data_IF_171833202994
#
_entry.id   IF_171833202994
#
_cell.length_a   1.000
_cell.length_b   1.000
_cell.length_c   1.000
_cell.angle_alpha   90.00
_cell.angle_beta   90.00
_cell.angle_gamma   90.00
#
_symmetry.space_group_name_H-M   'P 1'
#
loop_
_entity.id
_entity.type
_entity.pdbx_description
1 polymer ?
#
# COMPACT_ATOMS: atom_id res chain seq x y z
N UNK A 1 33.30 2.51 -4.92
CA UNK A 1 34.11 1.16 -5.72
C UNK A 1 34.98 0.45 -4.43
N UNK A 2 34.46 -0.32 -3.50
CA UNK A 2 34.78 -0.41 -2.11
C UNK A 2 35.88 -1.55 -3.09
N UNK A 3 37.11 -1.60 -2.71
CA UNK A 3 38.49 -2.38 -2.72
C UNK A 3 38.96 -3.34 -1.94
N UNK A 4 38.47 -4.48 -1.58
CA UNK A 4 39.14 -5.69 -0.76
C UNK A 4 40.32 -6.00 -1.85
N UNK A 5 41.68 -6.24 -0.87
CA UNK A 5 42.92 -6.82 -0.90
C UNK A 5 43.49 -7.58 0.11
N UNK A 6 43.27 -9.17 -0.28
CA UNK A 6 43.47 -9.92 0.63
C UNK A 6 45.12 -10.60 0.34
N UNK A 7 45.77 -10.93 1.04
CA UNK A 7 47.60 -11.42 0.67
C UNK A 7 47.24 -12.50 1.35
N UNK A 8 47.91 -13.54 0.92
CA UNK A 8 48.62 -15.15 1.48
C UNK A 8 49.89 -15.30 1.10
N UNK A 9 50.50 -16.04 1.58
CA UNK A 9 51.81 -16.65 1.90
C UNK A 9 51.99 -17.74 1.61
N UNK A 10 52.80 -18.46 0.74
CA UNK A 10 53.62 -20.16 0.27
C UNK A 10 54.29 -19.96 0.25
N UNK A 11 54.93 -21.51 1.20
CA UNK A 11 56.58 -22.33 1.21
C UNK A 11 56.94 -22.41 0.08
N UNK A 12 57.67 -22.86 -0.42
CA UNK A 12 58.02 -24.04 -1.63
C UNK A 12 57.25 -25.16 -1.75
N UNK A 13 56.84 -25.27 -3.00
CA UNK A 13 55.63 -26.44 -2.97
C UNK A 13 54.99 -26.91 -1.97
N UNK A 14 54.30 -25.58 -1.65
CA UNK A 14 53.23 -25.53 -0.46
C UNK A 14 51.39 -25.46 -0.66
N UNK A 15 50.96 -25.64 -0.10
CA UNK A 15 49.34 -24.91 -0.89
C UNK A 15 48.81 -24.16 0.51
N UNK A 16 48.00 -23.84 0.07
CA UNK A 16 47.45 -22.87 1.34
C UNK A 16 45.57 -22.72 0.72
N UNK A 17 44.93 -23.12 1.98
CA UNK A 17 42.95 -22.71 1.59
C UNK A 17 42.69 -21.95 2.84
N UNK A 18 42.27 -20.90 2.60
CA UNK A 18 41.73 -20.22 2.98
C UNK A 18 40.50 -19.50 3.09
N UNK A 19 39.35 -19.23 3.89
CA UNK A 19 38.02 -18.68 3.66
C UNK A 19 37.88 -17.28 3.68
N UNK A 20 37.64 -16.52 2.61
CA UNK A 20 37.29 -15.02 2.32
C UNK A 20 36.27 -14.91 2.99
N UNK A 21 36.24 -14.10 3.89
CA UNK A 21 34.45 -13.49 4.40
C UNK A 21 34.17 -12.11 3.72
N UNK A 22 33.23 -11.65 2.89
CA UNK A 22 33.16 -10.66 2.19
C UNK A 22 32.12 -9.97 2.80
N UNK A 23 32.16 -8.57 3.61
CA UNK A 23 31.24 -8.45 4.47
C UNK A 23 31.07 -6.94 3.50
N UNK A 24 29.93 -6.59 2.69
CA UNK A 24 29.70 -5.49 2.04
C UNK A 24 29.22 -4.34 3.22
N UNK A 25 30.31 -3.14 3.23
CA UNK A 25 29.73 -2.08 4.06
C UNK A 25 28.45 -1.73 3.92
N UNK A 26 27.90 -1.43 4.69
CA UNK A 26 26.59 -0.91 5.33
C UNK A 26 26.41 0.56 4.42
N UNK A 27 26.91 1.36 3.86
CA UNK A 27 27.24 2.54 3.16
C UNK A 27 27.45 1.64 1.55
N UNK A 28 27.22 0.78 0.67
CA UNK A 28 27.10 0.08 -0.42
C UNK A 28 25.56 -0.04 -0.90
N UNK A 29 25.44 0.53 -1.87
CA UNK A 29 24.31 0.67 -2.67
C UNK A 29 23.93 -0.18 -3.53
N UNK A 30 23.09 -0.67 -3.56
CA UNK A 30 22.53 -1.88 -5.05
C UNK A 30 23.17 -1.00 -6.03
N UNK A 31 23.37 -2.39 -7.18
CA UNK A 31 24.11 -1.83 -8.36
C UNK A 31 25.20 -1.62 -8.57
N UNK A 32 26.16 -1.53 -7.21
CA UNK A 32 27.20 -1.23 -7.32
C UNK A 32 28.43 -2.22 -7.82
N UNK A 33 29.60 -2.27 -8.15
CA UNK A 33 30.37 -2.97 -8.15
C UNK A 33 31.35 -3.03 -7.24
N UNK A 34 31.58 -4.52 -7.04
CA UNK A 34 32.94 -4.99 -6.17
C UNK A 34 34.36 -5.65 -6.56
N UNK A 35 35.25 -5.00 -6.91
CA UNK A 35 36.11 -5.54 -6.71
C UNK A 35 37.39 -6.28 -5.72
N UNK A 36 37.50 -7.52 -5.56
CA UNK A 36 37.98 -8.05 -5.03
C UNK A 36 39.48 -9.03 -5.44
N UNK A 37 40.65 -8.39 -5.13
CA UNK A 37 41.79 -8.90 -5.83
C UNK A 37 42.38 -9.51 -4.31
N UNK A 38 42.72 -11.52 -4.77
CA UNK A 38 43.53 -12.09 -4.00
C UNK A 38 44.71 -12.07 -4.67
N UNK A 39 45.68 -11.93 -3.95
CA UNK A 39 47.32 -11.77 -4.21
C UNK A 39 47.80 -13.01 -3.49
N UNK A 40 48.59 -13.42 -4.18
CA UNK A 40 49.06 -14.83 -3.53
C UNK A 40 51.16 -14.63 -3.45
N UNK A 41 51.84 -14.51 -2.56
CA UNK A 41 53.03 -14.43 -2.80
C UNK A 41 54.11 -15.33 -2.23
N UNK A 42 55.07 -15.66 -2.78
CA UNK A 42 55.87 -16.58 -2.50
C UNK A 42 56.59 -16.50 -0.93
N UNK A 43 57.37 -16.91 0.03
CA UNK A 43 57.57 -16.47 1.16
C UNK A 43 59.13 -16.14 1.14
N UNK A 44 59.64 -16.62 0.17
CA UNK A 44 61.18 -17.05 -0.13
C UNK A 44 61.67 -16.00 -1.03
N UNK A 45 61.08 -15.20 -1.68
CA UNK A 45 60.72 -14.54 -2.79
C UNK A 45 60.05 -13.09 -3.11
N UNK A 46 59.95 -12.36 -3.98
CA UNK A 46 59.44 -11.17 -4.31
C UNK A 46 58.03 -11.96 -5.08
N UNK A 47 58.10 -12.92 -5.92
CA UNK A 47 57.09 -13.85 -6.95
C UNK A 47 56.08 -13.59 -6.28
N UNK A 48 54.67 -13.22 -7.00
CA UNK A 48 53.37 -13.19 -6.97
C UNK A 48 52.66 -13.00 -7.84
N UNK A 49 51.40 -14.15 -7.61
CA UNK A 49 50.04 -13.54 -8.49
C UNK A 49 48.99 -13.53 -7.89
N UNK A 50 48.06 -13.37 -8.82
CA UNK A 50 46.73 -12.63 -8.34
C UNK A 50 45.48 -13.38 -9.53
N UNK A 51 44.25 -13.39 -8.15
CA UNK A 51 43.38 -13.47 -8.92
C UNK A 51 42.14 -12.33 -8.83
N UNK A 52 41.52 -12.06 -9.36
CA UNK A 52 40.37 -10.94 -9.54
C UNK A 52 38.92 -11.22 -9.66
N UNK A 53 38.29 -10.57 -8.65
CA UNK A 53 36.83 -11.34 -8.35
C UNK A 53 36.15 -9.85 -8.31
N UNK A 54 34.94 -10.02 -9.45
CA UNK A 54 33.91 -8.91 -9.91
C UNK A 54 32.90 -9.72 -8.90
N UNK A 55 32.00 -8.34 -8.29
CA UNK A 55 30.92 -8.82 -7.88
C UNK A 55 30.06 -7.71 -7.70
N UNK A 56 28.04 -7.85 -8.20
CA UNK A 56 27.40 -6.91 -8.28
C UNK A 56 27.00 -7.03 -6.99
N UNK A 57 26.49 -6.36 -6.19
CA UNK A 57 25.74 -5.68 -5.16
C UNK A 57 24.88 -5.72 -5.82
N UNK A 58 23.47 -6.74 -5.01
CA UNK A 58 21.92 -6.97 -5.32
C UNK A 58 21.48 -6.03 -4.17
N UNK A 59 20.16 -5.57 -4.38
CA UNK A 59 19.28 -5.40 -3.04
C UNK A 59 18.71 -6.14 -2.36
N UNK A 60 18.89 -6.33 -0.84
CA UNK A 60 18.42 -7.58 -0.35
C UNK A 60 17.27 -8.64 -0.88
N UNK A 61 16.56 -7.39 -1.11
CA UNK A 61 15.10 -7.94 -1.96
C UNK A 61 14.20 -7.43 -3.24
N UNK A 62 14.34 -7.82 -3.87
CA UNK A 62 13.61 -7.11 -4.97
C UNK A 62 12.19 -7.01 -4.56
N UNK A 63 11.56 -5.59 -3.63
CA UNK A 63 9.89 -5.51 -3.22
C UNK A 63 9.02 -6.08 -4.57
N UNK A 64 8.21 -7.29 -4.94
CA UNK A 64 7.37 -7.28 -5.91
C UNK A 64 6.01 -7.46 -4.90
N UNK A 65 5.79 -6.96 -4.20
CA UNK A 65 4.34 -7.39 -3.29
C UNK A 65 3.88 -5.86 -3.24
N UNK A 66 2.47 -5.81 -4.23
CA UNK A 66 1.48 -4.79 -4.12
C UNK A 66 1.32 -4.52 -2.90
N UNK A 67 0.98 -2.93 -2.63
CA UNK A 67 0.09 -2.66 -1.45
C UNK A 67 -1.00 -3.30 -0.85
N UNK A 68 -1.15 -3.14 0.36
CA UNK A 68 -2.59 -3.73 0.47
C UNK A 68 -3.17 -2.72 1.41
N UNK A 69 -4.97 -2.75 0.79
CA UNK A 69 -5.82 -2.35 0.92
C UNK A 69 -6.88 -3.03 2.15
N UNK A 70 -6.97 -2.87 3.41
CA UNK A 70 -8.12 -3.64 4.83
C UNK A 70 -9.20 -2.36 4.88
N UNK A 71 -10.49 -2.99 4.11
CA UNK A 71 -11.59 -1.81 4.36
C UNK A 71 -11.50 -2.12 6.58
N UNK A 72 -11.96 -1.54 7.08
CA UNK A 72 -12.14 -1.39 8.57
C UNK A 72 -13.98 -1.50 8.80
N UNK A 73 -14.68 -0.60 8.09
CA UNK A 73 -15.52 -0.27 8.43
C UNK A 73 -16.41 0.60 6.89
N UNK A 74 -17.29 0.43 7.12
CA UNK A 74 -18.56 0.72 5.94
C UNK A 74 -19.55 1.53 6.50
N UNK A 75 -19.89 2.83 6.55
CA UNK A 75 -21.08 3.23 7.03
C UNK A 75 -21.85 3.74 5.98
N UNK A 76 -23.37 3.25 5.75
CA UNK A 76 -24.05 3.54 4.97
C UNK A 76 -25.82 4.14 5.21
N UNK A 77 -25.75 4.80 4.48
CA UNK A 77 -27.41 5.61 5.40
C UNK A 77 -27.82 5.20 3.90
N UNK A 78 -28.21 4.49 3.00
CA UNK A 78 -28.60 4.71 1.52
C UNK A 78 -30.06 4.67 1.79
N UNK A 79 -31.41 5.44 1.19
CA UNK A 79 -32.41 5.06 0.82
C UNK A 79 -32.33 3.79 -0.48
N UNK A 80 -33.60 3.82 -0.76
CA UNK A 80 -33.67 2.82 -1.87
C UNK A 80 -33.01 3.40 -3.27
N UNK A 81 -32.58 2.86 -4.17
CA UNK A 81 -31.89 3.80 -5.24
C UNK A 81 -32.70 4.49 -6.09
N UNK A 82 -34.36 4.75 -5.96
CA UNK A 82 -35.12 5.64 -6.85
C UNK A 82 -35.14 7.32 -5.97
N UNK A 83 -34.07 6.78 -4.42
CA UNK A 83 -34.27 8.07 -3.42
C UNK A 83 -32.65 7.97 -3.21
N UNK A 84 -31.46 7.38 -3.73
CA UNK A 84 -30.24 7.59 -3.74
C UNK A 84 -29.40 8.99 -3.23
N UNK A 85 -30.15 10.14 -3.15
CA UNK A 85 -29.83 11.56 -3.67
C UNK A 85 -29.78 12.18 -2.04
N UNK A 86 -30.73 11.42 -1.66
CA UNK A 86 -31.20 11.49 0.23
C UNK A 86 -29.84 11.05 0.84
N UNK A 87 -29.05 10.52 0.66
CA UNK A 87 -28.43 9.54 1.41
C UNK A 87 -26.49 9.32 0.94
N UNK A 88 -26.00 9.52 1.81
CA UNK A 88 -24.63 9.03 1.86
C UNK A 88 -23.82 7.87 2.09
N UNK A 89 -22.96 7.41 1.40
CA UNK A 89 -22.20 6.25 2.30
C UNK A 89 -20.36 6.91 2.73
N UNK A 90 -19.72 6.26 3.52
CA UNK A 90 -18.11 6.01 3.47
C UNK A 90 -17.67 4.93 4.27
N UNK A 91 -16.48 4.92 3.74
CA UNK A 91 -15.70 3.89 4.08
C UNK A 91 -13.99 4.04 5.04
N UNK A 92 -13.94 3.62 6.04
CA UNK A 92 -12.82 3.92 6.67
C UNK A 92 -11.94 2.23 6.13
N UNK A 93 -10.29 2.71 6.11
CA UNK A 93 -10.04 1.58 5.19
C UNK A 93 -8.27 1.94 5.54
N UNK A 94 -7.54 0.97 5.77
CA UNK A 94 -6.05 1.52 6.25
C UNK A 94 -5.20 0.39 4.97
N UNK A 95 -3.99 1.59 4.94
CA UNK A 95 -3.38 1.22 3.44
C UNK A 95 -2.10 0.97 3.83
N UNK A 96 -1.67 -0.48 3.42
CA UNK A 96 0.03 -0.97 3.96
C UNK A 96 0.98 -1.74 2.84
N UNK A 97 2.06 -1.15 2.89
CA UNK A 97 3.00 -1.64 2.64
C UNK A 97 3.49 -3.23 3.01
N UNK A 98 3.89 -3.67 1.94
CA UNK A 98 3.95 -5.54 1.88
C UNK A 98 5.37 -6.06 2.19
N UNK A 99 6.04 -5.17 1.02
CA UNK A 99 7.23 -5.87 0.53
C UNK A 99 8.60 -4.49 1.37
N UNK A 100 8.31 -3.69 2.15
CA UNK A 100 8.68 -2.73 2.80
C UNK A 100 9.84 -1.54 1.98
N UNK A 101 9.13 -1.18 0.71
CA UNK A 101 9.53 -0.21 -0.20
C UNK A 101 9.30 1.02 0.69
N UNK A 102 7.91 1.26 1.24
CA UNK A 102 7.24 2.08 1.35
C UNK A 102 6.35 2.49 0.88
N UNK A 103 5.35 3.20 1.47
CA UNK A 103 4.20 3.50 0.10
C UNK A 103 5.12 4.60 -0.83
N UNK A 104 4.21 5.12 -1.81
CA UNK A 104 4.55 6.06 -2.59
C UNK A 104 3.74 6.84 -2.60
N UNK A 105 2.64 7.08 -3.34
CA UNK A 105 2.17 7.41 -4.00
C UNK A 105 0.26 6.88 -3.62
N UNK A 106 -0.72 8.04 -3.77
CA UNK A 106 -2.00 7.47 -3.96
C UNK A 106 -3.40 8.26 -4.92
N UNK A 107 -3.99 7.82 -5.49
CA UNK A 107 -5.08 8.58 -6.45
C UNK A 107 -6.38 7.43 -6.21
N UNK A 108 -6.87 8.97 -6.04
CA UNK A 108 -8.52 8.31 -6.32
C UNK A 108 -9.11 8.18 -8.07
N UNK A 109 -8.71 7.08 -8.81
CA UNK A 109 -8.78 6.59 -10.28
C UNK A 109 -10.81 6.89 -10.72
N UNK A 110 -11.33 6.10 -9.65
CA UNK A 110 -12.91 6.01 -10.48
C UNK A 110 -13.70 6.51 -8.85
N UNK A 111 -14.49 7.58 -9.05
CA UNK A 111 -15.58 7.50 -8.11
C UNK A 111 -16.32 9.19 -8.59
N UNK A 112 -17.28 9.81 -7.67
CA UNK A 112 -17.40 10.83 -7.73
C UNK A 112 -17.25 11.77 -6.08
N UNK A 113 -17.00 10.83 -5.61
CA UNK A 113 -16.82 11.25 -4.00
C UNK A 113 -15.55 12.11 -3.28
N UNK A 114 -15.23 11.93 -2.03
CA UNK A 114 -13.77 12.62 -1.34
C UNK A 114 -13.26 11.30 -0.48
N UNK A 115 -11.78 11.18 -1.11
CA UNK A 115 -10.50 10.59 -0.32
C UNK A 115 -9.83 11.62 0.59
N UNK A 116 -9.76 11.47 1.93
CA UNK A 116 -9.37 12.10 2.83
C UNK A 116 -8.08 11.16 3.59
N UNK A 117 -6.80 11.84 4.03
CA UNK A 117 -5.71 11.33 4.38
C UNK A 117 -6.15 11.25 5.52
N UNK A 118 -6.06 10.35 7.17
CA UNK A 118 -6.10 10.59 8.15
C UNK A 118 -4.31 10.19 8.77
N UNK A 119 -4.20 11.82 9.37
CA UNK A 119 -2.78 11.78 10.17
C UNK A 119 -2.56 11.13 11.54
N UNK A 120 -1.65 10.53 11.63
CA UNK A 120 -1.83 9.50 13.42
C UNK A 120 -1.09 10.43 13.92
N UNK A 121 -0.70 12.01 14.01
CA UNK A 121 -0.41 13.10 14.74
C UNK A 121 -1.65 13.47 15.76
N UNK A 122 -2.44 12.69 15.85
CA UNK A 122 -3.49 12.52 17.39
C UNK A 122 -3.56 11.22 17.76
N UNK A 123 -3.11 10.76 19.08
CA UNK A 123 -3.55 10.09 20.09
C UNK A 123 -2.60 9.02 20.14
N UNK A 124 -2.13 8.75 21.15
CA UNK A 124 -1.39 7.72 21.87
C UNK A 124 -2.67 5.98 21.85
N UNK A 125 -1.46 5.31 21.94
CA UNK A 125 -2.18 3.34 22.15
C UNK A 125 -3.47 3.52 22.81
N UNK A 126 -4.96 3.78 22.05
CA UNK A 126 -5.61 2.38 22.31
C UNK A 126 -6.39 1.99 21.39
N UNK A 127 -6.71 1.28 20.47
CA UNK A 127 -7.20 1.30 19.51
C UNK A 127 -9.07 0.96 19.28
N UNK A 128 -9.15 0.94 20.58
CA UNK A 128 -10.66 0.86 20.68
C UNK A 128 -10.86 2.70 20.93
N UNK A 129 -10.58 3.84 21.11
CA UNK A 129 -10.72 4.78 21.00
C UNK A 129 -10.98 5.28 19.54
N UNK A 130 -10.50 5.18 18.50
CA UNK A 130 -9.83 5.50 17.10
C UNK A 130 -11.41 5.91 16.06
N UNK A 131 -12.47 5.46 16.58
CA UNK A 131 -13.64 5.71 15.75
C UNK A 131 -14.24 6.97 16.34
N UNK A 132 -14.11 7.39 17.89
CA UNK A 132 -15.00 8.44 18.36
C UNK A 132 -14.32 9.66 17.90
N UNK A 133 -12.83 9.40 18.28
CA UNK A 133 -11.83 10.94 18.15
C UNK A 133 -11.83 11.16 16.88
N UNK A 134 -11.65 10.58 15.71
CA UNK A 134 -11.83 10.94 14.70
C UNK A 134 -12.53 11.89 13.86
N UNK A 135 -14.03 11.44 14.33
CA UNK A 135 -15.15 11.69 13.96
C UNK A 135 -15.83 12.89 14.82
N UNK A 136 -15.52 13.21 16.05
CA UNK A 136 -15.26 14.26 17.16
C UNK A 136 -14.05 15.57 16.56
N UNK A 137 -12.92 15.20 16.11
CA UNK A 137 -12.38 16.40 15.64
C UNK A 137 -12.34 16.66 14.85
N UNK A 138 -13.21 16.11 13.91
CA UNK A 138 -13.44 16.27 12.22
C UNK A 138 -14.51 17.00 12.45
N UNK A 139 -15.64 17.14 13.29
CA UNK A 139 -16.92 17.60 13.35
C UNK A 139 -16.00 19.11 14.42
N UNK A 140 -15.80 19.06 15.44
CA UNK A 140 -14.98 20.16 16.05
C UNK A 140 -14.36 21.28 15.07
N UNK A 141 -13.45 20.73 14.24
CA UNK A 141 -12.75 21.93 13.23
C UNK A 141 -13.49 22.11 12.26
N UNK A 142 -14.69 21.43 11.92
CA UNK A 142 -15.91 22.29 11.25
C UNK A 142 -16.74 23.25 11.72
N UNK A 143 -17.19 23.11 12.90
CA UNK A 143 -17.84 23.58 14.00
C UNK A 143 -17.14 25.19 14.02
N UNK A 144 -15.79 25.15 14.22
CA UNK A 144 -14.94 25.84 14.50
C UNK A 144 -14.90 26.99 13.61
N UNK A 145 -14.75 26.14 12.18
CA UNK A 145 -14.68 27.60 11.28
C UNK A 145 -15.78 28.13 10.78
N UNK A 146 -17.49 27.72 11.16
CA UNK A 146 -18.28 27.91 10.93
C UNK A 146 -18.38 29.34 11.88
N UNK A 147 -18.72 28.77 12.89
CA UNK A 147 -18.50 29.91 14.34
C UNK A 147 -17.33 31.17 14.70
N UNK A 148 -16.24 31.01 13.80
CA UNK A 148 -14.70 31.88 13.77
C UNK A 148 -15.07 32.95 12.62
N UNK A 149 -16.17 32.29 11.30
CA UNK A 149 -16.21 33.15 10.27
C UNK A 149 -17.34 34.16 10.64
N UNK A 150 -18.11 34.08 12.06
CA UNK A 150 -18.75 34.83 12.42
C UNK A 150 -18.39 36.64 13.06
N UNK A 151 -17.05 36.21 13.78
CA UNK A 151 -16.47 37.32 14.92
C UNK A 151 -15.09 37.80 13.99
N UNK A 152 -15.50 39.51 13.98
CA UNK A 152 -14.75 39.77 12.99
C UNK A 152 -13.24 40.13 14.00
N UNK A 153 -12.20 39.32 14.36
CA UNK A 153 -10.73 40.14 14.69
C UNK A 153 -9.42 39.92 13.46
N UNK A 154 -9.29 40.67 13.28
CA UNK A 154 -8.47 41.06 11.67
C UNK A 154 -7.16 40.99 11.83
N UNK A 155 -5.79 40.11 11.37
CA UNK A 155 -5.27 40.04 10.75
C UNK A 155 -4.43 39.00 10.73
N UNK A 156 -3.91 38.91 12.28
CA UNK A 156 -2.32 37.67 12.60
C UNK A 156 -2.93 36.05 12.95
N UNK A 157 -4.67 35.65 12.73
CA UNK A 157 -5.04 34.57 12.83
C UNK A 157 -5.09 34.48 11.21
N UNK A 158 -5.30 35.19 10.63
CA UNK A 158 -6.03 34.78 8.85
C UNK A 158 -4.95 33.99 8.36
N UNK A 159 -3.29 34.30 8.30
CA UNK A 159 -2.55 33.51 7.64
C UNK A 159 -2.51 32.25 8.42
N UNK A 160 -2.27 32.03 10.18
CA UNK A 160 -2.54 30.33 10.39
C UNK A 160 -3.88 29.42 9.83
N UNK A 161 -4.81 30.13 9.63
CA UNK A 161 -5.84 29.22 9.71
C UNK A 161 -5.49 29.31 8.02
N UNK A 162 -5.17 30.30 7.18
CA UNK A 162 -4.99 30.11 5.96
C UNK A 162 -4.25 28.83 5.55
N UNK A 163 -2.83 28.67 5.97
CA UNK A 163 -2.13 27.76 5.78
C UNK A 163 -3.12 26.10 6.91
N UNK A 164 -3.66 26.36 7.41
CA UNK A 164 -4.15 25.35 8.02
C UNK A 164 -5.57 24.37 6.91
N UNK A 165 -5.96 25.42 6.24
CA UNK A 165 -6.72 25.08 5.22
C UNK A 165 -6.23 24.45 4.24
N UNK A 166 -5.46 25.63 4.28
CA UNK A 166 -4.90 24.71 2.53
C UNK A 166 -3.75 23.13 3.01
N UNK A 167 -3.39 23.04 4.37
CA UNK A 167 -2.81 21.93 4.39
C UNK A 167 -4.21 20.68 4.52
N UNK A 168 -5.34 20.86 4.86
CA UNK A 168 -6.76 20.27 5.05
C UNK A 168 -7.03 20.25 3.52
N UNK A 169 -7.01 20.99 2.93
CA UNK A 169 -7.36 20.93 1.54
C UNK A 169 -6.41 20.17 0.65
N UNK A 170 -4.78 19.93 1.11
CA UNK A 170 -4.30 18.90 -0.08
C UNK A 170 -4.41 17.37 0.65
N UNK A 171 -4.82 16.96 2.19
CA UNK A 171 -5.11 16.28 2.55
C UNK A 171 -6.55 15.80 1.90
N UNK A 172 -7.24 16.22 1.14
CA UNK A 172 -8.16 15.83 -0.21
C UNK A 172 -8.15 15.53 -0.90
N UNK A 173 -8.57 14.32 -1.48
CA UNK A 173 -8.68 13.69 -3.04
C UNK A 173 -10.03 13.50 -3.69
N UNK A 174 -10.19 14.06 -4.94
CA UNK A 174 -11.15 13.96 -5.54
C UNK A 174 -10.55 13.09 -7.12
N UNK A 175 -11.78 12.70 -7.83
CA UNK A 175 -11.89 12.21 -8.37
C UNK A 175 -11.03 13.23 -10.13
N UNK A 176 -9.69 12.85 -10.65
CA UNK A 176 -8.94 13.53 -11.90
C UNK A 176 -8.15 14.41 -11.08
N UNK A 177 -7.80 14.49 -9.74
CA UNK A 177 -6.70 15.12 -9.06
C UNK A 177 -5.56 14.06 -9.57
N UNK A 178 -4.06 14.90 -9.18
CA UNK A 178 -2.89 13.94 -9.89
C UNK A 178 -2.42 13.28 -8.69
N UNK A 179 -1.73 11.91 -8.94
CA UNK A 179 -1.18 10.80 -7.45
C UNK A 179 -0.70 11.75 -6.49
N UNK A 180 -1.32 11.74 -5.29
CA UNK A 180 -0.62 12.54 -4.01
C UNK A 180 0.83 11.77 -3.40
N UNK A 181 1.88 12.09 -3.08
CA UNK A 181 2.58 11.50 -2.28
C UNK A 181 2.32 11.66 -1.30
N UNK A 182 2.75 10.52 -0.68
CA UNK A 182 2.53 9.89 0.70
C UNK A 182 3.41 8.84 1.52
N UNK A 183 4.85 8.83 1.04
CA UNK A 183 5.81 8.34 1.64
C UNK A 183 6.59 9.01 2.30
N UNK A 184 6.43 10.37 2.95
CA UNK A 184 6.61 10.75 4.43
C UNK A 184 5.56 10.44 5.56
N UNK A 185 4.45 9.81 5.18
CA UNK A 185 3.34 10.09 5.95
C UNK A 185 3.10 8.16 6.22
N UNK A 186 3.85 7.84 5.82
CA UNK A 186 4.17 5.58 5.60
C UNK A 186 5.68 5.44 6.16
N UNK A 187 5.84 6.29 7.37
CA UNK A 187 7.09 6.26 8.25
C UNK A 187 7.43 4.67 9.39
N UNK A 188 7.19 3.40 7.94
CA UNK A 188 6.71 2.30 8.21
C UNK A 188 5.57 1.39 9.40
N UNK A 189 4.40 2.53 9.05
CA UNK A 189 2.94 2.10 9.67
C UNK A 189 2.29 3.05 8.71
N UNK A 190 1.05 1.67 8.61
CA UNK A 190 -0.15 1.72 7.68
C UNK A 190 -0.63 3.25 8.48
N UNK A 191 -0.80 3.91 6.80
CA UNK A 191 -2.16 5.03 6.45
C UNK A 191 -3.65 4.58 6.50
N UNK A 192 -3.84 5.52 7.65
CA UNK A 192 -5.77 5.49 7.35
C UNK A 192 -6.50 6.21 6.32
N UNK A 193 -7.15 5.83 5.27
CA UNK A 193 -8.09 6.70 4.82
C UNK A 193 -9.20 7.02 5.15
N UNK A 194 -10.35 7.95 4.75
CA UNK A 194 -11.70 7.87 4.69
C UNK A 194 -12.36 8.58 3.59
N UNK A 195 -13.29 7.43 2.55
CA UNK A 195 -13.66 7.86 1.90
C UNK A 195 -15.24 8.33 1.67
N UNK A 196 -15.89 9.15 0.88
CA UNK A 196 -17.07 9.42 1.33
C UNK A 196 -17.53 9.60 0.11
N UNK A 197 -19.04 9.60 -0.46
CA UNK A 197 -19.68 9.83 -1.24
C UNK A 197 -21.39 9.60 -1.37
N UNK A 198 -21.95 10.09 -2.26
CA UNK A 198 -23.65 10.09 -2.42
C UNK A 198 -23.72 8.45 -2.90
N UNK A 199 -24.75 8.04 -2.56
CA UNK A 199 -25.48 6.55 -2.51
C UNK A 199 -25.76 6.39 -3.79
N UNK A 200 -26.01 7.77 -5.19
CA UNK A 200 -26.01 7.32 -6.54
C UNK A 200 -24.74 6.88 -7.02
N UNK A 201 -23.56 7.15 -6.31
CA UNK A 201 -22.37 6.26 -6.65
C UNK A 201 -21.42 5.55 -6.00
N UNK A 202 -21.99 4.35 -5.82
CA UNK A 202 -22.18 3.52 -4.88
C UNK A 202 -20.69 2.99 -5.38
N UNK A 203 -19.47 3.26 -5.64
CA UNK A 203 -17.99 2.97 -6.28
C UNK A 203 -17.02 3.54 -6.23
N UNK A 204 -16.30 3.22 -5.74
CA UNK A 204 -14.84 3.56 -5.81
C UNK A 204 -13.85 2.93 -6.33
N UNK A 205 -12.85 3.69 -7.10
CA UNK A 205 -11.47 2.42 -6.90
C UNK A 205 -9.95 4.05 -6.40
N UNK A 206 -9.25 2.99 -5.70
CA UNK A 206 -8.36 3.53 -5.45
C UNK A 206 -7.02 2.99 -6.15
N UNK A 207 -5.60 4.07 -6.80
CA UNK A 207 -4.55 3.29 -7.26
C UNK A 207 -3.84 3.85 -5.69
N UNK A 208 -2.92 2.99 -5.09
CA UNK A 208 -1.77 3.07 -4.17
C UNK A 208 -0.53 2.44 -5.14
N UNK A 209 0.51 3.28 -4.88
CA UNK A 209 1.85 2.70 -5.38
C UNK A 209 2.89 2.70 -4.01
N UNK A 210 3.66 1.33 -4.03
CA UNK A 210 4.74 1.76 -3.54
C UNK A 210 5.98 1.96 -3.54
N UNK A 211 7.20 2.14 -3.28
CA UNK A 211 8.30 2.68 -3.53
C UNK A 211 9.17 1.95 -4.56
N UNK A 212 9.11 0.98 -4.70
CA UNK A 212 9.26 -0.35 -5.60
C UNK A 212 8.36 -0.10 -6.97
N UNK A 213 7.41 0.57 -7.16
CA UNK A 213 6.44 0.68 -7.79
C UNK A 213 5.63 -0.21 -8.85
N UNK A 214 4.87 -1.19 -7.36
CA UNK A 214 4.14 -2.34 -7.69
C UNK A 214 2.54 -1.14 -6.76
N UNK A 215 1.65 -1.59 -7.64
CA UNK A 215 0.76 -0.95 -7.97
C UNK A 215 -0.81 -1.59 -6.96
N UNK A 216 -1.57 -1.17 -6.15
CA UNK A 216 -2.76 -2.56 -6.25
C UNK A 216 -3.87 -1.08 -6.39
N UNK A 217 -4.57 -1.69 -7.07
CA UNK A 217 -6.17 -1.42 -6.86
C UNK A 217 -7.00 -1.64 -5.93
N UNK A 218 -8.00 -0.96 -5.34
CA UNK A 218 -8.57 -1.35 -3.83
C UNK A 218 -9.89 -0.63 -4.38
N UNK A 219 -10.88 -1.46 -4.55
CA UNK A 219 -12.44 -1.18 -4.78
C UNK A 219 -13.38 -1.03 -3.41
N UNK A 220 -13.48 0.09 -3.52
CA UNK A 220 -14.61 0.50 -2.73
C UNK A 220 -16.11 0.29 -3.15
N UNK A 221 -17.36 -0.28 -2.06
CA UNK A 221 -18.35 -0.42 -2.20
C UNK A 221 -19.09 -0.16 -1.27
N UNK A 222 -20.43 0.65 -1.37
CA UNK A 222 -21.26 0.32 -0.18
C UNK A 222 -21.73 -0.70 -0.06
N UNK A 223 -22.16 -0.81 1.83
CA UNK A 223 -22.99 -2.21 1.94
C UNK A 223 -24.19 -2.75 1.12
N UNK A 224 -25.00 -1.66 0.42
CA UNK A 224 -25.90 -2.33 0.20
C UNK A 224 -25.56 -2.90 -1.37
N UNK A 225 -24.46 -2.79 -2.23
CA UNK A 225 -24.16 -3.32 -3.31
C UNK A 225 -23.47 -4.90 -2.98
N UNK A 226 -22.64 -4.67 -1.89
CA UNK A 226 -21.85 -6.06 -1.51
C UNK A 226 -23.11 -7.05 -1.30
N UNK A 227 -24.61 -6.31 -0.24
CA UNK A 227 -25.38 -7.61 -0.04
C UNK A 227 -26.35 -8.08 -1.50
N UNK A 228 -26.12 -7.02 -2.06
CA UNK A 228 -27.30 -7.11 -3.51
C UNK A 228 -26.20 -8.05 -4.71
N UNK A 229 -24.82 -7.88 -4.76
CA UNK A 229 -24.16 -8.76 -4.92
C UNK A 229 -23.57 -10.20 -4.39
N UNK A 230 -24.42 -10.58 -3.64
CA UNK A 230 -24.27 -11.71 -2.65
C UNK A 230 -25.30 -12.13 -3.34
N UNK A 231 -26.53 -11.47 -2.77
CA UNK A 231 -27.88 -12.06 -3.48
C UNK A 231 -27.60 -12.73 -4.89
N UNK A 232 -27.39 -11.85 -5.56
CA UNK A 232 -27.30 -12.31 -6.87
C UNK A 232 -26.20 -13.26 -7.19
N UNK A 233 -25.08 -13.42 -6.67
CA UNK A 233 -24.57 -14.84 -6.84
C UNK A 233 -24.67 -15.68 -6.02
N UNK A 234 -25.71 -15.64 -5.07
CA UNK A 234 -26.11 -17.20 -4.22
C UNK A 234 -27.40 -17.40 -5.31
N UNK A 235 -28.12 -16.64 -6.19
CA UNK A 235 -29.22 -17.06 -6.77
C UNK A 235 -28.44 -17.71 -8.26
N UNK A 236 -27.35 -17.10 -8.83
CA UNK A 236 -26.73 -17.99 -9.66
C UNK A 236 -26.13 -19.59 -9.27
N UNK A 237 -25.93 -19.47 -8.30
CA UNK A 237 -25.00 -20.58 -7.92
C UNK A 237 -26.72 -21.44 -7.39
N UNK A 238 -27.74 -20.96 -7.60
CA UNK A 238 -29.20 -22.44 -7.50
C UNK A 238 -29.18 -22.83 -8.83
N UNK A 239 -29.32 -21.72 -9.80
CA UNK A 239 -29.57 -21.61 -11.13
C UNK A 239 -28.33 -22.74 -11.79
N UNK A 240 -27.50 -23.18 -11.63
CA UNK A 240 -26.53 -24.04 -12.16
C UNK A 240 -26.66 -24.99 -11.39
N UNK A 241 -26.79 -25.69 -10.04
CA UNK A 241 -27.62 -26.32 -9.76
C UNK A 241 -28.38 -27.42 -10.05
N UNK A 242 -29.50 -26.46 -10.76
CA UNK A 242 -30.59 -27.09 -11.19
C UNK A 242 -30.48 -27.71 -12.49
N UNK A 243 -29.56 -26.54 -13.13
CA UNK A 243 -28.91 -27.68 -14.24
C UNK A 243 -28.50 -28.48 -14.60
N UNK A 244 -27.51 -28.99 -13.22
CA UNK A 244 -26.58 -30.23 -13.60
C UNK A 244 -28.26 -31.36 -13.41
N UNK A 245 -28.64 -31.32 -12.29
CA UNK A 245 -29.89 -32.39 -11.97
C UNK A 245 -30.28 -32.64 -13.29
N UNK A 246 -30.95 -31.54 -14.10
CA UNK A 246 -31.60 -32.05 -15.23
C UNK A 246 -31.34 -32.92 -16.53
N UNK A 247 -29.90 -32.65 -16.70
CA UNK A 247 -28.90 -33.35 -17.26
C UNK A 247 -28.39 -35.07 -17.33
N UNK A 248 -28.77 -35.19 -15.72
CA UNK A 248 -28.50 -36.87 -15.46
C UNK A 248 -29.94 -37.58 -15.47
N UNK A 249 -30.91 -36.99 -16.06
CA UNK A 249 -32.42 -37.73 -16.34
C UNK A 249 -32.57 -38.28 -17.44
N UNK A 250 -31.70 -37.83 -18.52
CA UNK A 250 -32.02 -37.73 -19.95
C UNK A 250 -30.79 -38.88 -20.83
N UNK A 251 -30.03 -39.38 -19.70
CA UNK A 251 -28.97 -40.68 -20.67
C UNK A 251 -28.75 -42.04 -19.55
N UNK A 252 -30.26 -42.77 -19.84
CA UNK A 252 -29.90 -43.99 -19.37
C UNK A 252 -30.61 -45.20 -19.16
N UNK A 253 -31.68 -45.49 -20.26
CA UNK A 253 -32.45 -46.76 -20.56
C UNK A 253 -32.53 -47.26 -21.53
N UNK A 254 -31.37 -47.88 -22.31
CA UNK A 254 -31.72 -48.37 -23.51
C UNK A 254 -30.56 -49.83 -23.39
N UNK A 255 -31.53 -51.01 -23.08
CA UNK A 255 -30.81 -52.27 -23.28
C UNK A 255 -29.58 -52.77 -22.75
N UNK A 256 -29.46 -54.02 -22.03
CA UNK A 256 -28.86 -55.13 -22.31
C UNK A 256 -29.63 -56.76 -22.16
N UNK A 257 -30.03 -57.47 -22.88
CA UNK A 257 -30.21 -58.44 -22.58
C UNK A 257 -28.93 -59.55 -22.70
N UNK A 258 -28.30 -60.27 -21.85
CA UNK A 258 -28.05 -61.53 -22.21
C UNK A 258 -27.69 -62.20 -20.41
#
# INVERSE_FOLDING_TARGET
MALFSCRLFIKERGSVREEVRLITPHSTQAGQTLTVTLTVQAHDSSDANYAVVNLLVLPEEFDTSPPSCSVMQVKADCPPLSQCFLGNWSVYLTVRDRGHSGLASIELAVGQGTLMLLHDEAIGENENSLMQLAEETYISSLKQLHEEATRHQLHRHSARLKQRAHRLAKDRLVHGDPPVNISEWARRKHIMLHYTSDCCVPQAELLVWDGAGNMRNCSLTSSQQRALREKNSAVNGIAHTLLTLVSWTLLGLDTICA
#
